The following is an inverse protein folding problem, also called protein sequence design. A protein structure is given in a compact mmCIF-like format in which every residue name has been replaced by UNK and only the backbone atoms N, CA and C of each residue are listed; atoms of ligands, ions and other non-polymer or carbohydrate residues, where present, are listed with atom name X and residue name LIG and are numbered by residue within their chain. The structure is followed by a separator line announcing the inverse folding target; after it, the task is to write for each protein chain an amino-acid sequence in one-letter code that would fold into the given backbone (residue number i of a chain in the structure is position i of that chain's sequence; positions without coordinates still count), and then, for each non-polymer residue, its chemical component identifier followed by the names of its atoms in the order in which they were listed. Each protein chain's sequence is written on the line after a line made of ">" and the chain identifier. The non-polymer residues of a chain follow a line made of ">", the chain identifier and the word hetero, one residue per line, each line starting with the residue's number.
data_IF_181642391323
#
_entry.id   IF_181642391323
#
_cell.length_a   1.000
_cell.length_b   1.000
_cell.length_c   1.000
_cell.angle_alpha   90.00
_cell.angle_beta   90.00
_cell.angle_gamma   90.00
#
_symmetry.space_group_name_H-M   'P 1'
#
loop_
_entity.id
_entity.type
_entity.pdbx_description
1 polymer ?
#
# COMPACT_ATOMS: atom_id res chain seq x y z
N UNK A 1 33.78 20.65 -10.54
CA UNK A 1 32.95 19.73 -11.15
C UNK A 1 32.03 18.70 -10.73
N UNK A 2 33.42 18.04 -9.46
CA UNK A 2 32.67 16.87 -8.61
C UNK A 2 31.59 17.62 -7.46
N UNK A 3 32.00 18.65 -6.99
CA UNK A 3 31.70 19.50 -6.10
C UNK A 3 29.65 19.90 -6.46
N UNK A 4 29.58 20.16 -8.29
CA UNK A 4 28.20 20.01 -8.35
C UNK A 4 27.41 18.96 -8.34
N UNK A 5 28.14 18.30 -9.02
CA UNK A 5 27.21 17.02 -9.50
C UNK A 5 26.59 16.80 -8.06
N UNK A 6 27.11 16.55 -6.74
CA UNK A 6 26.97 15.72 -5.85
C UNK A 6 25.75 16.97 -4.79
N UNK A 7 25.71 18.10 -4.96
CA UNK A 7 24.78 18.58 -4.54
C UNK A 7 23.26 18.45 -5.46
N UNK A 8 23.48 18.53 -6.84
CA UNK A 8 22.46 17.98 -7.51
C UNK A 8 21.78 16.73 -7.69
N UNK A 9 22.94 16.01 -7.46
CA UNK A 9 22.14 14.61 -7.08
C UNK A 9 21.33 14.28 -6.18
N UNK A 10 22.31 15.03 -4.78
CA UNK A 10 21.61 15.11 -3.25
C UNK A 10 19.66 15.74 -3.70
N UNK A 11 20.10 16.97 -4.09
CA UNK A 11 18.20 17.95 -4.43
C UNK A 11 17.65 16.46 -4.68
N UNK A 12 17.57 15.73 -5.78
CA UNK A 12 16.76 15.11 -6.53
C UNK A 12 16.88 13.76 -5.58
N UNK A 13 17.65 13.28 -5.26
CA UNK A 13 17.49 12.54 -3.95
C UNK A 13 16.65 12.74 -2.78
N UNK A 14 16.85 13.68 -2.04
CA UNK A 14 15.76 14.64 -1.05
C UNK A 14 14.51 14.53 -1.62
N UNK A 15 14.11 15.22 -2.68
CA UNK A 15 13.20 15.40 -3.12
C UNK A 15 12.26 14.17 -3.20
N UNK A 16 13.06 12.96 -4.20
CA UNK A 16 12.73 11.54 -4.11
C UNK A 16 11.80 11.36 -2.83
N UNK A 17 12.64 11.02 -1.84
CA UNK A 17 12.26 10.60 -0.57
C UNK A 17 11.12 11.15 -0.24
N UNK A 18 10.81 12.88 -0.21
CA UNK A 18 9.63 12.92 0.35
C UNK A 18 8.87 12.99 -0.17
N UNK A 19 8.85 12.87 -1.31
CA UNK A 19 7.88 12.35 -2.06
C UNK A 19 7.48 11.05 -1.56
N UNK A 20 7.73 10.31 -1.56
CA UNK A 20 7.85 8.66 -1.03
C UNK A 20 7.13 8.99 0.19
N UNK A 21 7.54 9.40 1.41
CA UNK A 21 7.59 9.57 2.87
C UNK A 21 6.30 10.14 2.41
N UNK A 22 5.43 11.21 1.74
CA UNK A 22 4.11 11.09 1.54
C UNK A 22 3.21 10.55 0.86
N UNK A 23 3.42 9.75 -0.38
CA UNK A 23 2.85 9.16 -0.88
C UNK A 23 1.49 8.25 -0.43
N UNK A 24 1.37 7.51 0.70
CA UNK A 24 0.83 6.61 1.27
C UNK A 24 0.34 7.64 2.27
N UNK A 25 0.60 8.61 3.11
CA UNK A 25 0.09 8.91 4.15
C UNK A 25 -1.66 9.36 3.98
N UNK A 26 -1.74 10.20 2.43
CA UNK A 26 -3.06 10.28 2.25
C UNK A 26 -4.17 9.28 2.12
N UNK A 27 -3.59 7.88 1.81
CA UNK A 27 -4.77 6.85 1.89
C UNK A 27 -4.79 6.32 3.45
N UNK A 28 -3.51 6.37 4.29
CA UNK A 28 -3.64 5.94 5.92
C UNK A 28 -4.66 6.82 6.38
N UNK A 29 -4.70 7.92 5.92
CA UNK A 29 -5.57 9.04 6.81
C UNK A 29 -7.17 8.84 6.66
N UNK A 30 -7.18 8.30 5.00
CA UNK A 30 -8.55 8.18 4.54
C UNK A 30 -9.13 6.92 4.92
N UNK A 31 -8.67 6.18 4.96
CA UNK A 31 -9.12 4.39 5.67
C UNK A 31 -9.18 4.70 7.25
N UNK A 32 -8.40 5.57 7.87
CA UNK A 32 -9.01 6.23 9.18
C UNK A 32 -10.26 6.84 9.32
N UNK A 33 -10.23 7.80 8.43
CA UNK A 33 -11.49 8.68 8.47
C UNK A 33 -12.74 7.94 8.42
N UNK A 34 -12.73 7.33 7.24
CA UNK A 34 -14.06 6.36 6.66
C UNK A 34 -14.21 5.27 7.53
N UNK A 35 -12.60 4.87 8.62
CA UNK A 35 -13.23 3.35 9.22
C UNK A 35 -13.51 2.16 8.16
N UNK A 36 -12.79 2.11 6.70
CA UNK A 36 -13.36 1.41 6.29
C UNK A 36 -12.40 1.20 5.14
N UNK A 37 -12.20 -0.37 4.24
CA UNK A 37 -11.06 -0.35 3.54
C UNK A 37 -11.30 -0.71 2.51
N UNK A 38 -12.82 -0.32 2.05
CA UNK A 38 -13.40 -1.16 0.97
C UNK A 38 -13.17 -0.33 -0.55
N UNK A 39 -11.95 0.67 -0.26
CA UNK A 39 -11.74 1.24 -1.73
C UNK A 39 -9.88 0.98 -2.30
N UNK A 40 -9.50 0.17 -1.71
CA UNK A 40 -8.25 -0.68 -1.77
C UNK A 40 -7.81 -2.05 -1.59
N UNK A 41 -7.34 -2.61 -2.43
CA UNK A 41 -7.24 -3.99 -2.21
C UNK A 41 -5.81 -5.12 -1.81
N UNK A 42 -6.72 -5.73 -0.70
CA UNK A 42 -5.63 -6.08 0.43
C UNK A 42 -4.64 -7.40 -0.15
N UNK A 43 -4.46 -7.46 -1.41
CA UNK A 43 -3.56 -8.44 -2.32
C UNK A 43 -2.56 -7.26 -3.13
N UNK A 44 -3.06 -6.06 -3.13
CA UNK A 44 -1.67 -5.32 -3.56
C UNK A 44 -0.62 -5.04 -2.43
N UNK A 45 -1.87 -4.91 -1.57
CA UNK A 45 -0.69 -4.08 -0.11
C UNK A 45 0.27 -5.13 0.45
N UNK A 46 -0.11 -6.83 -0.04
CA UNK A 46 0.44 -7.67 0.68
C UNK A 46 1.61 -8.02 -0.60
N UNK A 47 1.08 -7.84 -1.60
CA UNK A 47 2.74 -7.51 -3.06
C UNK A 47 3.62 -6.60 -2.67
N UNK A 48 3.18 -5.68 -2.48
CA UNK A 48 4.18 -4.38 -2.07
C UNK A 48 4.69 -4.54 -0.88
N UNK A 49 4.27 -5.26 0.43
CA UNK A 49 4.99 -5.94 1.38
C UNK A 49 6.01 -6.87 1.15
N UNK A 50 6.05 -7.66 0.01
CA UNK A 50 6.39 -8.40 -0.22
C UNK A 50 7.69 -8.14 -0.95
N UNK A 51 7.34 -6.75 -1.82
CA UNK A 51 8.69 -6.50 -2.55
C UNK A 51 9.77 -5.11 -2.04
N UNK A 52 8.84 -4.92 -0.85
CA UNK A 52 9.93 -4.17 0.56
C UNK A 52 10.66 -4.96 1.11
N UNK A 53 10.24 -6.00 1.41
CA UNK A 53 11.13 -7.03 1.95
C UNK A 53 11.84 -7.83 1.38
N UNK A 54 12.29 -7.63 0.05
CA UNK A 54 12.75 -8.50 -1.33
C UNK A 54 14.26 -6.70 -1.35
N UNK A 55 13.61 -5.51 -1.26
CA UNK A 55 14.01 -4.10 -1.31
C UNK A 55 15.20 -4.30 -0.25
N UNK A 56 14.61 -4.04 1.13
CA UNK A 56 15.07 -4.28 2.21
C UNK A 56 16.58 -4.83 2.19
N UNK A 57 16.14 -6.56 1.76
CA UNK A 57 16.97 -7.67 1.47
C UNK A 57 18.09 -7.47 0.38
N UNK A 58 17.98 -6.71 -0.93
CA UNK A 58 19.11 -6.30 -1.99
C UNK A 58 19.95 -5.25 -1.12
N UNK A 59 19.11 -4.21 -0.62
CA UNK A 59 19.76 -3.00 -0.12
C UNK A 59 20.86 -3.24 0.87
N UNK A 60 20.69 -4.21 1.54
CA UNK A 60 21.34 -4.40 2.66
C UNK A 60 22.90 -5.35 2.24
N UNK A 61 22.36 -6.54 1.61
CA UNK A 61 23.29 -7.01 1.19
C UNK A 61 24.28 -6.22 -0.08
N UNK A 62 23.54 -5.05 -0.65
CA UNK A 62 24.31 -4.33 -1.85
C UNK A 62 25.12 -3.27 -1.02
N UNK A 63 25.08 -3.17 0.44
CA UNK A 63 25.66 -2.57 1.02
C UNK A 63 25.17 -0.89 0.60
N UNK A 64 24.13 -0.53 -0.16
CA UNK A 64 23.76 1.17 -0.31
C UNK A 64 23.75 1.90 0.38
N UNK A 65 23.91 3.25 0.23
CA UNK A 65 23.92 4.07 1.46
C UNK A 65 22.52 4.18 2.35
N UNK A 66 22.45 4.83 3.58
CA UNK A 66 21.60 4.62 4.78
C UNK A 66 20.49 5.05 4.55
N UNK A 67 20.22 6.17 3.37
CA UNK A 67 18.75 6.06 2.64
C UNK A 67 18.27 5.05 2.37
N UNK A 68 18.86 4.47 1.40
CA UNK A 68 18.34 3.46 0.60
C UNK A 68 17.66 2.53 1.21
N UNK A 69 18.38 2.03 2.52
CA UNK A 69 17.66 1.19 3.30
C UNK A 69 16.92 1.96 4.42
N UNK A 70 16.92 3.18 4.81
CA UNK A 70 15.73 3.73 5.64
C UNK A 70 14.16 3.71 4.66
N UNK A 71 14.16 3.42 3.70
CA UNK A 71 13.04 3.63 3.21
C UNK A 71 12.24 2.62 2.89
N UNK A 72 12.50 1.43 2.02
CA UNK A 72 12.21 -0.03 2.38
C UNK A 72 11.80 -0.41 3.36
N UNK A 73 12.56 0.19 4.94
CA UNK A 73 11.75 -0.24 5.87
C UNK A 73 11.14 0.59 6.24
N UNK A 74 10.99 1.90 5.86
CA UNK A 74 9.91 2.74 6.32
C UNK A 74 8.16 2.37 5.80
N UNK A 75 8.42 1.96 4.59
CA UNK A 75 7.08 1.38 3.46
C UNK A 75 6.60 -0.11 4.23
N UNK A 76 7.71 -1.02 4.85
CA UNK A 76 7.33 -2.36 5.58
C UNK A 76 6.70 -1.57 6.92
N UNK A 77 6.99 -0.52 7.45
CA UNK A 77 6.27 -0.36 8.84
C UNK A 77 4.83 0.69 8.13
N UNK A 78 5.00 1.43 7.51
CA UNK A 78 3.61 1.74 6.59
C UNK A 78 2.48 1.16 6.37
N UNK A 79 3.13 -0.11 5.98
CA UNK A 79 2.41 -1.56 5.69
C UNK A 79 1.63 -2.51 6.77
N UNK A 80 2.73 -2.71 7.83
CA UNK A 80 2.04 -3.01 8.75
C UNK A 80 1.29 -2.30 9.58
N UNK A 81 1.09 -0.99 9.60
CA UNK A 81 0.06 0.36 9.94
C UNK A 81 -1.54 -0.43 8.65
N UNK A 82 -1.35 -0.33 7.60
CA UNK A 82 -2.77 -0.51 6.96
C UNK A 82 -2.94 -1.72 6.89
N UNK A 83 -2.13 -3.12 6.53
CA UNK A 83 -2.75 -4.04 6.69
C UNK A 83 -3.51 -4.33 8.31
N UNK A 84 -3.43 -3.82 9.29
CA UNK A 84 -3.80 -3.55 10.74
C UNK A 84 -5.26 -2.81 10.35
N UNK A 85 -5.02 -1.46 10.09
CA UNK A 85 -6.25 -1.39 9.20
C UNK A 85 -7.36 -1.84 8.80
N UNK A 86 -6.90 -2.83 7.43
CA UNK A 86 -7.64 -3.68 7.08
C UNK A 86 -8.34 -4.93 7.84
N UNK A 87 -7.86 -5.52 8.60
CA UNK A 87 -8.06 -6.52 9.66
C UNK A 87 -9.15 -5.93 10.70
N UNK A 88 -8.77 -4.56 11.31
CA UNK A 88 -9.84 -3.67 12.32
C UNK A 88 -11.13 -4.04 11.65
N UNK A 89 -11.29 -2.76 10.71
CA UNK A 89 -12.54 -2.39 9.50
C UNK A 89 -12.89 -3.25 8.51
N UNK A 90 -12.62 -4.37 8.19
CA UNK A 90 -13.15 -5.31 7.63
C UNK A 90 -13.72 -6.41 8.99
N UNK A 91 -13.10 -6.62 9.79
CA UNK A 91 -13.90 -7.47 11.18
C UNK A 91 -15.32 -6.08 11.88
N UNK A 92 -14.85 -5.30 11.54
CA UNK A 92 -15.83 -4.59 12.14
C UNK A 92 -16.77 -4.42 11.53
N UNK A 93 -17.16 -4.61 10.09
CA UNK A 93 -18.28 -4.21 9.22
C UNK A 93 -19.11 -5.81 9.09
N UNK A 94 -18.58 -7.34 9.11
CA UNK A 94 -19.28 -8.13 9.18
C UNK A 94 -19.65 -8.51 10.14
N UNK A 95 -19.73 -7.99 11.42
CA UNK A 95 -20.46 -8.36 12.57
C UNK A 95 -21.43 -6.93 13.35
N UNK A 96 -21.58 -5.82 12.27
CA UNK A 96 -22.72 -4.97 11.85
C UNK A 96 -23.71 -5.38 10.83
N UNK A 97 -23.44 -6.28 9.98
CA UNK A 97 -24.71 -6.57 9.03
C UNK A 97 -25.08 -7.84 9.68
N UNK A 98 -24.34 -8.83 10.59
CA UNK A 98 -24.78 -9.66 11.14
C UNK A 98 -26.02 -9.58 12.35
N UNK A 99 -25.70 -8.09 13.04
CA UNK A 99 -26.45 -7.68 13.85
C UNK A 99 -28.03 -7.51 13.65
N UNK A 100 -27.60 -6.39 12.09
CA UNK A 100 -28.76 -6.10 11.51
C UNK A 100 -29.46 -7.18 10.77
N UNK A 101 -29.15 -8.54 9.92
CA UNK A 101 -30.05 -9.41 9.65
C UNK A 101 -30.48 -10.15 11.20
N UNK A 102 -29.80 -10.21 12.14
CA UNK A 102 -30.67 -10.54 13.01
C UNK A 102 -31.71 -10.20 13.38
N UNK A 103 -31.65 -8.94 13.44
CA UNK A 103 -32.50 -7.48 13.67
C UNK A 103 -33.67 -7.88 13.40
N UNK A 104 -33.39 -8.30 11.53
CA UNK A 104 -34.61 -8.27 10.31
C UNK A 104 -35.50 -9.77 10.88
N UNK A 105 -34.51 -10.51 11.15
CA UNK A 105 -34.75 -11.98 11.11
C UNK A 105 -36.00 -11.99 11.86
N UNK A 106 -35.41 -11.64 13.50
CA UNK A 106 -36.41 -11.48 15.03
C UNK A 106 -37.40 -10.50 14.99
N UNK A 107 -37.23 -9.31 14.17
CA UNK A 107 -38.13 -8.50 14.42
C UNK A 107 -39.57 -9.04 13.19
N UNK A 108 -39.23 -10.28 11.84
CA UNK A 108 -39.79 -10.43 11.29
C UNK A 108 -40.37 -11.92 11.56
N UNK A 109 -39.92 -12.86 12.95
CA UNK A 109 -40.37 -13.62 13.78
C UNK A 109 -41.28 -12.84 14.84
N UNK A 110 -40.95 -12.22 14.92
CA UNK A 110 -41.68 -11.24 15.85
C UNK A 110 -43.38 -10.42 15.55
N UNK A 111 -43.34 -10.09 14.06
CA UNK A 111 -44.32 -9.52 13.68
C UNK A 111 -45.39 -10.91 13.49
N UNK A 112 -44.46 -12.28 12.77
CA UNK A 112 -45.19 -12.92 12.12
C UNK A 112 -45.92 -13.83 13.47
N UNK A 113 -45.38 -13.74 14.96
CA UNK A 113 -45.91 -14.45 15.92
C UNK A 113 -46.74 -13.58 16.69
N UNK A 114 -47.24 -12.11 16.97
CA UNK A 114 -48.03 -11.20 16.88
C UNK A 114 -49.35 -11.21 16.30
N UNK A 115 -49.44 -11.93 15.03
CA UNK A 115 -50.63 -12.47 14.23
C UNK A 115 -51.65 -13.53 15.03
N UNK A 116 -50.45 -14.25 16.12
CA UNK A 116 -51.51 -14.97 16.19
C UNK A 116 -51.42 -15.26 18.15
N UNK A 117 -50.79 -14.18 18.38
CA UNK A 117 -51.20 -13.92 20.34
C UNK A 117 -51.57 -13.00 20.86
N UNK A 118 -52.86 -12.78 20.96
CA UNK A 118 -53.26 -11.61 21.97
C UNK A 118 -53.45 -12.59 23.47
N UNK A 119 -52.19 -12.40 24.50
CA UNK A 119 -52.34 -13.19 25.79
C UNK A 119 -51.35 -12.40 26.68
N UNK A 120 -51.29 -11.69 27.44
CA UNK A 120 -50.75 -10.46 28.29
C UNK A 120 -49.23 -11.24 28.83
N UNK A 121 -48.31 -10.56 29.11
CA UNK A 121 -47.56 -10.66 30.54
C UNK A 121 -46.15 -9.48 30.21
N UNK A 122 -45.99 -8.73 31.10
CA UNK A 122 -45.13 -7.52 31.18
C UNK A 122 -43.53 -8.79 32.21
N UNK A 123 -42.29 -8.25 31.53
CA UNK A 123 -41.20 -8.69 31.95
C UNK A 123 -40.19 -7.68 31.42
N UNK A 124 -39.07 -7.22 32.47
CA UNK A 124 -38.23 -6.50 32.37
C UNK A 124 -37.50 -7.13 31.69
N UNK A 125 -37.00 -6.54 30.12
CA UNK A 125 -35.84 -6.75 29.55
C UNK A 125 -34.70 -5.51 29.12
N UNK A 126 -34.60 -4.74 29.92
CA UNK A 126 -33.57 -3.03 29.66
C UNK A 126 -32.16 -3.62 29.70
N UNK A 127 -31.61 -4.53 30.34
CA UNK A 127 -30.69 -4.36 30.87
C UNK A 127 -29.40 -5.36 30.43
N UNK A 128 -29.42 -6.40 29.59
CA UNK A 128 -28.37 -7.29 28.84
C UNK A 128 -27.84 -6.85 28.06
N UNK A 129 -28.52 -6.27 27.03
CA UNK A 129 -27.92 -5.75 25.37
C UNK A 129 -27.23 -4.78 25.64
N UNK A 130 -26.94 -4.06 26.92
CA UNK A 130 -25.92 -3.20 27.07
C UNK A 130 -24.25 -3.60 27.81
N UNK A 131 -24.73 -4.46 28.11
CA UNK A 131 -23.55 -5.08 28.94
C UNK A 131 -22.64 -6.05 27.72
N UNK A 132 -23.46 -6.91 27.02
CA UNK A 132 -22.71 -7.58 25.64
C UNK A 132 -22.18 -6.74 24.52
N UNK A 133 -23.25 -5.76 24.48
CA UNK A 133 -21.93 -4.46 23.30
C UNK A 133 -20.62 -4.40 23.89
N UNK A 134 -21.31 -3.73 25.31
CA UNK A 134 -19.51 -3.14 26.04
C UNK A 134 -18.70 -4.29 26.04
N UNK A 135 -18.92 -5.70 26.30
CA UNK A 135 -18.33 -6.78 26.33
C UNK A 135 -17.33 -7.01 25.57
N UNK A 136 -18.44 -6.92 23.91
CA UNK A 136 -17.64 -7.11 22.78
C UNK A 136 -17.51 -6.49 22.20
N UNK A 137 -17.04 -4.97 22.18
CA UNK A 137 -16.74 -4.05 21.82
C UNK A 137 -15.09 -4.26 22.37
N UNK A 138 -14.94 -4.49 24.67
CA UNK A 138 -13.78 -4.69 24.31
C UNK A 138 -13.23 -5.98 24.45
N UNK A 139 -13.83 -7.00 23.47
CA UNK A 139 -12.76 -7.97 23.01
C UNK A 139 -12.37 -7.80 21.61
N UNK A 140 -12.99 -6.83 20.41
CA UNK A 140 -12.79 -6.66 19.06
C UNK A 140 -11.71 -4.99 19.90
N UNK A 141 -11.65 -4.50 20.34
CA UNK A 141 -10.27 -3.14 20.51
C UNK A 141 -9.24 -4.30 21.44
N UNK A 142 -9.75 -5.23 22.30
CA UNK A 142 -8.57 -6.17 22.36
C UNK A 142 -8.30 -7.20 21.41
N UNK A 143 -8.80 -7.25 20.48
CA UNK A 143 -8.47 -8.28 19.06
C UNK A 143 -7.73 -7.92 18.28
N UNK A 144 -8.29 -6.31 17.91
CA UNK A 144 -7.30 -5.05 17.21
C UNK A 144 -6.00 -4.52 17.95
N UNK A 145 -6.18 -4.77 19.28
CA UNK A 145 -4.83 -4.02 19.90
C UNK A 145 -3.52 -5.62 19.64
N UNK A 146 -3.97 -6.77 20.07
CA UNK A 146 -3.38 -7.36 19.76
C UNK A 146 -2.63 -7.75 18.34
N UNK A 147 -3.47 -7.60 17.34
CA UNK A 147 -3.23 -7.67 16.01
C UNK A 147 -2.17 -6.97 15.56
N UNK A 148 -2.34 -5.25 16.11
CA UNK A 148 -1.47 -4.22 15.85
C UNK A 148 0.34 -4.73 16.40
N UNK A 149 0.00 -5.35 17.68
CA UNK A 149 1.04 -5.65 17.99
C UNK A 149 1.41 -7.06 18.16
N UNK A 150 1.03 -7.87 17.00
CA UNK A 150 1.46 -9.31 16.72
C UNK A 150 2.44 -8.64 15.26
N UNK A 151 1.57 -7.97 14.45
CA UNK A 151 2.36 -7.31 13.32
C UNK A 151 3.76 -6.27 13.73
N UNK A 152 3.77 -5.83 14.48
CA UNK A 152 4.81 -5.06 14.94
C UNK A 152 5.79 -6.19 15.91
N UNK A 153 5.94 -6.47 16.68
CA UNK A 153 6.52 -8.15 17.14
C UNK A 153 7.64 -8.85 15.85
N UNK A 154 6.45 -9.10 14.71
CA UNK A 154 7.02 -10.08 13.56
C UNK A 154 7.27 -9.43 12.39
N UNK A 155 7.12 -7.97 12.53
CA UNK A 155 8.04 -6.69 11.89
C UNK A 155 9.54 -6.62 12.56
N UNK A 156 9.35 -6.01 13.69
CA UNK A 156 10.59 -6.23 14.62
C UNK A 156 11.34 -7.79 14.49
N UNK A 157 11.01 -8.73 14.59
CA UNK A 157 11.81 -10.23 14.37
C UNK A 157 12.35 -10.29 13.01
N UNK A 158 11.36 -9.67 11.85
CA UNK A 158 12.44 -9.91 10.80
C UNK A 158 13.47 -8.79 10.33
N UNK A 159 13.17 -7.89 11.34
CA UNK A 159 14.44 -6.67 10.99
C UNK A 159 15.54 -7.22 11.80
N UNK A 160 15.21 -7.60 13.24
CA UNK A 160 16.22 -8.08 14.07
C UNK A 160 17.07 -9.44 13.33
N UNK A 161 16.43 -10.68 13.02
CA UNK A 161 16.76 -11.42 12.45
C UNK A 161 18.01 -10.95 10.92
N UNK A 162 17.53 -10.47 10.40
CA UNK A 162 18.13 -9.74 9.16
C UNK A 162 19.29 -8.74 9.10
N UNK A 163 18.88 -7.86 10.68
CA UNK A 163 20.46 -7.39 11.37
C UNK A 163 21.53 -8.37 11.84
N UNK A 164 20.70 -9.95 12.89
CA UNK A 164 21.70 -10.29 13.00
C UNK A 164 22.06 -11.39 12.22
N UNK A 165 21.50 -12.00 11.32
CA UNK A 165 22.05 -12.57 9.65
C UNK A 165 23.25 -11.89 9.39
N UNK A 166 22.88 -10.26 9.21
CA UNK A 166 23.71 -9.38 8.28
C UNK A 166 25.14 -9.48 9.22
N UNK A 167 25.11 -9.48 10.66
CA UNK A 167 26.82 -9.18 11.39
C UNK A 167 26.41 -10.52 11.66
N UNK A 168 26.42 -11.38 12.09
CA UNK A 168 26.67 -13.27 11.87
C UNK A 168 27.20 -13.71 10.79
N UNK A 169 27.39 -13.31 9.47
CA UNK A 169 27.59 -13.88 8.37
C UNK A 169 28.29 -12.73 7.87
N UNK A 170 28.78 -12.16 7.78
CA UNK A 170 30.09 -11.28 7.46
C UNK A 170 31.37 -11.77 6.87
N UNK A 171 31.64 -13.00 7.51
CA UNK A 171 32.48 -14.45 7.45
C UNK A 171 32.72 -15.31 5.99
N UNK A 172 31.20 -15.29 5.58
CA UNK A 172 30.63 -16.37 4.68
C UNK A 172 30.35 -15.45 3.33
N UNK A 173 30.49 -14.26 3.09
CA UNK A 173 30.27 -13.72 1.85
C UNK A 173 31.49 -12.80 1.17
N UNK A 174 32.99 -13.00 1.83
CA UNK A 174 34.24 -12.48 1.52
C UNK A 174 34.47 -12.46 -0.74
N UNK A 175 33.42 -12.89 -1.35
CA UNK A 175 33.53 -12.91 -2.66
C UNK A 175 32.27 -12.22 -3.07
N UNK A 176 33.19 -10.82 -3.29
CA UNK A 176 32.14 -9.46 -3.26
C UNK A 176 31.84 -10.00 -4.88
N UNK A 177 31.61 -10.71 -5.54
CA UNK A 177 31.19 -10.74 -6.68
C UNK A 177 29.58 -11.42 -6.62
N UNK A 178 29.73 -12.48 -5.86
CA UNK A 178 28.54 -13.42 -5.23
C UNK A 178 27.68 -12.39 -4.26
N UNK A 179 28.05 -11.82 -3.30
CA UNK A 179 27.05 -10.95 -2.74
C UNK A 179 26.40 -9.82 -3.67
N UNK A 180 27.22 -9.27 -5.00
CA UNK A 180 26.31 -8.38 -5.79
C UNK A 180 25.32 -8.99 -6.38
N UNK A 181 25.63 -10.05 -7.07
CA UNK A 181 24.68 -11.17 -7.97
C UNK A 181 23.51 -11.58 -7.31
N UNK A 182 23.59 -11.70 -5.86
CA UNK A 182 22.33 -11.94 -4.97
C UNK A 182 21.90 -10.78 -4.90
N UNK A 183 22.34 -9.44 -4.58
CA UNK A 183 21.98 -8.41 -3.98
C UNK A 183 20.53 -7.57 -5.26
N UNK A 184 21.32 -7.93 -6.86
CA UNK A 184 20.86 -7.74 -7.92
C UNK A 184 19.28 -8.78 -8.26
N UNK A 185 19.72 -10.15 -8.43
CA UNK A 185 18.43 -11.18 -7.77
C UNK A 185 17.21 -10.88 -6.73
N UNK A 186 17.42 -9.52 -5.69
CA UNK A 186 16.55 -9.41 -4.74
C UNK A 186 15.97 -7.94 -5.26
N UNK A 187 16.74 -7.46 -5.79
CA UNK A 187 15.94 -6.01 -6.50
C UNK A 187 15.44 -6.48 -7.44
N UNK A 188 16.09 -7.15 -8.84
CA UNK A 188 15.06 -8.09 -9.32
C UNK A 188 13.64 -8.53 -9.52
N UNK A 189 13.65 -8.95 -8.24
CA UNK A 189 12.39 -9.81 -7.67
C UNK A 189 11.23 -8.89 -7.01
N UNK A 190 11.90 -8.08 -6.59
CA UNK A 190 11.50 -6.65 -5.89
C UNK A 190 10.92 -5.74 -6.90
N UNK A 191 11.52 -5.61 -8.17
CA UNK A 191 11.03 -4.85 -9.29
C UNK A 191 9.97 -5.85 -9.96
N UNK A 192 9.98 -6.60 -10.07
CA UNK A 192 8.83 -7.65 -10.44
C UNK A 192 7.55 -7.59 -10.08
N UNK A 193 7.47 -8.13 -8.54
CA UNK A 193 6.55 -7.89 -7.58
C UNK A 193 5.71 -6.29 -8.08
N UNK A 194 6.90 -5.45 -7.81
CA UNK A 194 6.27 -3.95 -7.71
C UNK A 194 5.51 -3.62 -9.01
N UNK A 195 6.08 -3.94 -10.06
CA UNK A 195 5.69 -4.19 -11.15
C UNK A 195 4.22 -4.69 -11.64
N UNK A 196 4.52 -5.89 -11.25
CA UNK A 196 3.32 -6.53 -11.14
C UNK A 196 2.22 -6.52 -10.78
N UNK A 197 2.06 -5.69 -9.25
CA UNK A 197 1.20 -5.10 -8.58
C UNK A 197 0.50 -3.79 -9.13
N UNK A 198 0.49 -2.99 -10.02
CA UNK A 198 0.23 -1.94 -10.33
C UNK A 198 -0.38 -2.75 -11.91
N UNK A 199 -0.46 -3.55 -12.66
CA UNK A 199 -1.11 -4.52 -13.35
C UNK A 199 -2.54 -4.40 -13.27
N UNK A 200 -3.20 -5.08 -12.69
CA UNK A 200 -4.39 -5.21 -12.10
C UNK A 200 -5.43 -3.74 -12.10
N UNK A 201 -4.31 -2.68 -11.83
CA UNK A 201 -5.17 -1.93 -11.61
C UNK A 201 -5.58 -1.09 -12.84
N UNK A 202 -4.20 -1.25 -13.84
CA UNK A 202 -4.37 -0.80 -15.14
C UNK A 202 -5.11 -1.20 -16.01
N UNK A 203 -5.43 -2.44 -15.61
CA UNK A 203 -6.60 -3.45 -16.49
C UNK A 203 -7.83 -3.26 -15.73
N UNK A 204 -8.03 -3.31 -14.36
CA UNK A 204 -9.25 -2.37 -13.86
C UNK A 204 -9.69 -1.18 -14.59
N UNK A 205 -9.05 -0.03 -14.56
CA UNK A 205 -9.47 1.12 -15.02
C UNK A 205 -9.89 0.61 -16.48
N UNK A 206 -9.26 0.22 -17.51
CA UNK A 206 -9.33 -0.02 -18.69
C UNK A 206 -10.51 -0.56 -18.84
N UNK A 207 -11.39 -1.63 -17.85
CA UNK A 207 -12.91 -2.48 -17.84
C UNK A 207 -13.78 -2.13 -17.55
N UNK A 208 -13.12 -1.24 -16.50
CA UNK A 208 -14.71 0.27 -16.15
C UNK A 208 -14.81 1.37 -16.53
N UNK A 209 -13.93 1.54 -17.39
CA UNK A 209 -13.95 3.06 -18.34
C UNK A 209 -14.18 4.17 -17.21
N UNK A 210 -13.31 3.57 -16.04
CA UNK A 210 -13.45 4.96 -15.05
C UNK A 210 -12.20 4.59 -13.93
N UNK A 211 -11.59 5.88 -13.91
CA UNK A 211 -10.44 6.06 -12.78
C UNK A 211 -11.00 6.82 -10.99
N UNK A 212 -12.59 6.81 -11.20
CA UNK A 212 -13.14 7.13 -9.55
C UNK A 212 -12.66 6.47 -9.00
N UNK A 213 -12.67 7.23 -7.25
CA UNK A 213 -11.76 6.71 -6.15
C UNK A 213 -10.51 6.89 -5.92
N UNK A 214 -9.63 6.78 -7.49
CA UNK A 214 -8.20 6.64 -7.32
C UNK A 214 -7.62 8.54 -7.27
N UNK A 215 -7.13 8.87 -6.03
CA UNK A 215 -5.85 9.93 -6.16
C UNK A 215 -5.29 10.13 -6.87
N UNK A 216 -5.40 11.02 -8.20
CA UNK A 216 -5.05 11.59 -8.68
C UNK A 216 -3.05 12.10 -8.57
N UNK A 217 -3.05 13.20 -7.24
CA UNK A 217 -1.74 13.32 -6.21
C UNK A 217 -0.96 12.40 -6.42
N UNK A 218 -1.54 10.93 -5.48
CA UNK A 218 -0.66 9.48 -5.77
C UNK A 218 0.27 9.70 -6.68
N UNK A 219 -0.04 9.41 -8.04
CA UNK A 219 0.49 8.99 -8.99
C UNK A 219 1.58 9.86 -9.57
N UNK A 220 1.05 11.52 -9.52
CA UNK A 220 2.20 12.68 -9.75
C UNK A 220 3.01 12.63 -9.25
N UNK A 221 3.02 12.17 -7.62
CA UNK A 221 3.93 12.22 -6.47
C UNK A 221 5.35 10.90 -6.49
N UNK A 222 4.42 9.63 -7.19
CA UNK A 222 4.99 8.73 -7.52
C UNK A 222 6.13 8.79 -8.59
N UNK A 223 5.32 9.59 -9.94
CA UNK A 223 6.07 9.18 -10.76
C UNK A 223 7.49 10.70 -10.22
N UNK A 224 7.01 11.54 -9.75
CA UNK A 224 8.27 12.78 -9.42
C UNK A 224 9.44 12.53 -8.61
N UNK A 225 8.87 11.09 -7.92
CA UNK A 225 9.63 10.57 -6.82
C UNK A 225 10.65 9.53 -7.56
N UNK A 226 9.98 8.46 -8.61
CA UNK A 226 10.69 7.74 -9.53
C UNK A 226 11.93 8.58 -10.27
N UNK A 227 11.21 9.68 -10.85
CA UNK A 227 11.91 10.46 -11.69
C UNK A 227 12.95 11.06 -11.06
N UNK A 228 13.04 11.68 -9.87
CA UNK A 228 13.84 12.56 -9.12
C UNK A 228 15.09 11.28 -8.56
N UNK A 229 14.27 10.01 -8.41
CA UNK A 229 15.71 8.62 -7.90
C UNK A 229 16.57 8.20 -8.77
N UNK A 230 15.72 8.47 -10.23
CA UNK A 230 16.72 7.98 -11.37
C UNK A 230 17.46 9.03 -11.77
N UNK A 231 16.98 10.43 -11.75
CA UNK A 231 17.96 11.28 -12.09
C UNK A 231 19.42 10.96 -11.10
N UNK A 232 19.01 11.27 -9.41
CA UNK A 232 20.08 11.55 -8.52
C UNK A 232 20.91 10.42 -8.58
N UNK A 233 20.75 9.32 -9.02
CA UNK A 233 21.50 8.13 -9.34
C UNK A 233 22.50 8.72 -10.95
N UNK A 234 22.14 9.36 -12.29
CA UNK A 234 22.69 9.39 -13.32
C UNK A 234 23.44 10.56 -13.43
N UNK A 235 23.02 11.93 -11.93
CA UNK A 235 23.57 12.78 -12.03
C UNK A 235 25.38 13.11 -10.70
N UNK A 236 25.42 11.69 -9.97
CA UNK A 236 26.10 11.78 -8.98
C UNK A 236 27.44 11.55 -9.42
N UNK A 237 27.34 10.62 -10.71
CA UNK A 237 28.95 10.59 -11.41
C UNK A 237 28.43 9.91 -12.58
N UNK A 238 29.50 10.23 -13.39
CA UNK A 238 29.27 9.93 -15.38
C UNK A 238 29.18 8.36 -15.16
N UNK A 239 27.99 8.51 -15.90
CA UNK A 239 27.24 6.99 -15.78
C UNK A 239 28.35 5.73 -16.28
N UNK A 240 29.07 5.14 -15.74
CA UNK A 240 30.01 4.10 -16.26
C UNK A 240 29.47 2.91 -16.46
N UNK A 241 29.60 1.97 -16.91
CA UNK A 241 29.01 0.43 -17.43
C UNK A 241 28.55 -0.05 -15.66
N UNK A 242 29.87 -0.06 -14.70
CA UNK A 242 30.14 -0.74 -13.66
C UNK A 242 28.91 -0.14 -12.80
N UNK A 243 29.26 1.34 -12.82
CA UNK A 243 28.08 2.03 -11.78
C UNK A 243 26.76 1.68 -12.24
N UNK A 244 26.78 1.55 -13.53
CA UNK A 244 24.80 1.10 -13.81
C UNK A 244 24.37 -0.55 -13.44
N UNK A 245 25.42 -1.07 -13.42
CA UNK A 245 25.13 -2.32 -13.47
C UNK A 245 24.96 -2.79 -12.16
N UNK A 246 25.61 -1.63 -10.93
CA UNK A 246 24.95 -1.75 -9.56
C UNK A 246 23.79 -1.14 -9.23
N UNK A 247 23.30 -0.64 -10.08
CA UNK A 247 22.25 0.33 -9.77
C UNK A 247 20.55 -0.61 -10.87
N UNK A 248 21.26 -1.22 -11.67
CA UNK A 248 20.22 -1.70 -12.96
C UNK A 248 19.19 -2.18 -12.24
N UNK A 249 18.91 -2.85 -10.85
CA UNK A 249 17.87 -3.60 -10.64
C UNK A 249 16.60 -2.54 -10.25
N UNK A 250 17.33 -1.56 -9.05
CA UNK A 250 17.07 -0.62 -9.21
C UNK A 250 16.16 0.35 -10.22
N UNK A 251 17.22 0.35 -10.84
CA UNK A 251 16.63 2.10 -11.97
C UNK A 251 15.38 0.98 -13.24
N UNK A 252 15.67 -0.28 -12.95
CA UNK A 252 14.49 -0.99 -13.82
C UNK A 252 13.11 -0.75 -13.10
N UNK A 253 13.02 -1.00 -11.98
CA UNK A 253 12.61 -0.86 -10.89
C UNK A 253 11.74 0.21 -11.15
N UNK A 254 12.27 1.56 -10.83
CA UNK A 254 11.62 2.84 -10.75
C UNK A 254 11.43 3.33 -12.27
N UNK A 255 12.22 3.03 -13.49
CA UNK A 255 11.74 3.23 -14.46
C UNK A 255 10.24 2.73 -15.41
N UNK A 256 10.25 1.26 -15.05
CA UNK A 256 8.70 0.56 -15.25
C UNK A 256 7.94 1.30 -14.48
N UNK A 257 8.29 1.91 -13.13
CA UNK A 257 7.15 1.76 -12.10
C UNK A 257 6.27 3.46 -12.60
N UNK A 258 7.65 4.36 -13.44
CA UNK A 258 7.28 5.51 -14.16
C UNK A 258 6.48 5.34 -15.33
N UNK A 259 6.43 4.20 -16.23
CA UNK A 259 6.04 3.85 -17.41
C UNK A 259 4.56 3.72 -17.02
N UNK A 260 4.42 2.31 -16.23
CA UNK A 260 2.92 2.06 -15.53
C UNK A 260 2.14 3.05 -15.03
N UNK A 261 2.65 4.20 -14.16
CA UNK A 261 2.01 5.36 -13.75
C UNK A 261 1.67 6.39 -14.69
N UNK A 262 2.32 6.76 -15.63
CA UNK A 262 1.79 7.32 -16.72
C UNK A 262 1.32 6.84 -17.41
N UNK A 263 0.77 5.31 -17.80
CA UNK A 263 -0.39 4.66 -18.65
C UNK A 263 -1.56 5.16 -17.41
N UNK A 264 -1.62 5.11 -16.15
CA UNK A 264 -2.77 5.45 -15.39
C UNK A 264 -2.92 6.88 -15.31
N UNK A 265 -1.83 8.04 -15.32
CA UNK A 265 -2.30 9.34 -16.14
C UNK A 265 -3.30 9.46 -17.05
N UNK A 266 -2.68 8.81 -18.29
CA UNK A 266 -3.20 8.48 -19.40
C UNK A 266 -4.92 8.25 -18.89
N UNK A 267 -5.12 7.35 -18.46
CA UNK A 267 -6.22 6.75 -18.25
C UNK A 267 -7.17 7.98 -17.52
N UNK A 268 -6.60 8.48 -16.80
CA UNK A 268 -7.29 9.65 -16.10
C UNK A 268 -8.00 10.68 -17.14
N UNK A 269 -7.08 11.04 -17.98
CA UNK A 269 -6.95 12.35 -18.91
C UNK A 269 -8.68 11.52 -19.88
N UNK A 270 -8.47 10.37 -20.22
CA UNK A 270 -9.68 9.22 -21.39
C UNK A 270 -10.69 9.32 -20.94
N UNK A 271 -10.99 9.09 -19.70
CA UNK A 271 -12.21 8.03 -18.76
C UNK A 271 -12.62 9.63 -17.99
N UNK A 272 -12.07 11.05 -18.40
CA UNK A 272 -12.48 12.07 -17.04
C UNK A 272 -14.45 12.63 -18.42
N UNK A 273 -15.36 12.99 -17.45
CA UNK A 273 -16.74 13.02 -17.87
C UNK A 273 -16.48 13.70 -18.78
N UNK A 274 -15.62 14.59 -19.44
CA UNK A 274 -16.11 16.15 -20.03
C UNK A 274 -15.65 15.99 -21.04
N UNK A 275 -15.65 14.89 -21.83
CA UNK A 275 -15.15 14.45 -23.34
C UNK A 275 -16.21 13.88 -23.58
N UNK A 276 -17.40 13.24 -22.94
CA UNK A 276 -18.51 12.44 -23.63
C UNK A 276 -19.56 13.53 -23.68
N UNK A 277 -19.75 14.50 -22.84
CA UNK A 277 -20.91 15.67 -23.10
C UNK A 277 -20.76 16.35 -24.57
N UNK A 278 -19.58 16.81 -24.36
CA UNK A 278 -19.19 17.59 -25.72
C UNK A 278 -19.32 16.52 -27.31
N UNK A 279 -19.28 15.61 -27.37
CA UNK A 279 -19.20 14.49 -28.52
C UNK A 279 -20.52 14.03 -29.01
N UNK A 280 -21.58 14.20 -27.85
CA UNK A 280 -22.93 13.76 -27.46
C UNK A 280 -23.45 15.02 -27.99
N UNK A 281 -22.86 16.34 -27.29
CA UNK A 281 -23.82 17.19 -27.47
C UNK A 281 -23.33 17.69 -29.66
N UNK A 282 -22.45 17.46 -29.49
CA UNK A 282 -22.33 17.45 -31.19
C UNK A 282 -23.07 16.79 -32.64
N UNK A 283 -23.32 15.78 -31.91
CA UNK A 283 -24.51 14.32 -32.61
C UNK A 283 -25.97 14.93 -31.96
N UNK A 284 -26.14 15.77 -31.50
CA UNK A 284 -27.44 16.09 -31.04
C UNK A 284 -27.92 17.78 -31.90
N UNK A 285 -27.11 18.29 -32.57
CA UNK A 285 -27.06 19.59 -33.20
C UNK A 285 -27.18 19.74 -34.60
N UNK A 286 -26.97 18.48 -35.22
CA UNK A 286 -27.14 18.44 -36.55
C UNK A 286 -28.59 18.02 -37.34
N UNK A 287 -28.34 18.97 -38.70
CA UNK A 287 -29.44 19.94 -38.85
C UNK A 287 -30.95 18.75 -39.41
#
# INVERSE_FOLDING_TARGET
>A
MLGVNVLVSGIFGYVSIVCWIVVLMPQIHLNYKRKSCDGVSLAFYVMWSLGDLFNLAGALMENLIFTAILLPLYYILTDCVVLSQFYIYRNNHYCSDGHLEEGHVDEERALLSNQHSSGACNGDGRSEAGRDGHEHGRKTAFASTNSILISLALCLLAITFAVHYYHANIDWFKHIGMRQAIAQIFGYLSAAVYLGAYIPQLVRNYRTKSTEGLSLLMFILVIVANVTYCLSILTFQRPTRDYLQKYASWLLGASGTIWLELGVLYQFFIYRPGHRSAENADQNDGP
#
